data_IF_266580671621
#
_entry.id   IF_266580671621
#
_cell.length_a   1.000
_cell.length_b   1.000
_cell.length_c   1.000
_cell.angle_alpha   90.00
_cell.angle_beta   90.00
_cell.angle_gamma   90.00
#
_symmetry.space_group_name_H-M   'P 1'
#
loop_
_entity.id
_entity.type
_entity.pdbx_description
1 polymer ?
#
# COMPACT_ATOMS: atom_id res chain seq x y z
N UNK A 1 17.24 28.00 -18.73
CA UNK A 1 15.78 26.91 -19.47
C UNK A 1 15.70 25.57 -19.19
N UNK A 2 15.40 25.17 -17.89
CA UNK A 2 15.53 23.79 -17.64
C UNK A 2 14.63 22.78 -18.40
N UNK A 3 15.33 22.00 -18.39
CA UNK A 3 15.22 20.81 -18.81
C UNK A 3 14.23 19.94 -17.60
N UNK A 4 12.86 20.05 -17.67
CA UNK A 4 12.32 19.07 -17.22
C UNK A 4 11.88 17.52 -17.66
N UNK A 5 13.04 16.89 -17.04
CA UNK A 5 12.57 15.22 -17.56
C UNK A 5 11.22 14.57 -17.89
N UNK A 6 11.21 14.59 -19.38
CA UNK A 6 9.98 13.72 -19.47
C UNK A 6 9.55 12.55 -18.11
N UNK A 7 10.48 12.25 -17.86
CA UNK A 7 9.97 11.17 -16.93
C UNK A 7 9.75 12.33 -15.29
N UNK A 8 9.83 13.31 -14.86
CA UNK A 8 9.58 14.45 -13.67
C UNK A 8 8.21 15.13 -14.15
N UNK A 9 7.77 15.36 -15.56
CA UNK A 9 6.22 15.59 -15.99
C UNK A 9 5.58 14.39 -15.94
N UNK A 10 5.81 13.24 -16.43
CA UNK A 10 5.28 12.25 -16.53
C UNK A 10 5.05 11.65 -15.06
N UNK A 11 5.92 11.75 -14.25
CA UNK A 11 5.88 11.44 -12.29
C UNK A 11 4.52 12.26 -11.97
N UNK A 12 5.09 13.46 -12.31
CA UNK A 12 3.75 15.16 -11.97
C UNK A 12 2.53 14.61 -12.52
N UNK A 13 2.57 14.32 -13.41
CA UNK A 13 1.19 14.22 -14.62
C UNK A 13 0.65 12.62 -13.94
N UNK A 14 1.06 11.97 -13.28
CA UNK A 14 0.94 10.72 -12.77
C UNK A 14 0.22 11.07 -11.32
N UNK A 15 0.84 12.26 -10.42
CA UNK A 15 0.62 12.98 -9.70
C UNK A 15 -0.57 13.65 -9.89
N UNK A 16 -1.06 14.14 -10.44
CA UNK A 16 -2.35 14.77 -10.76
C UNK A 16 -3.74 13.91 -10.58
N UNK A 17 -3.62 12.64 -10.57
CA UNK A 17 -4.60 12.43 -10.26
C UNK A 17 -5.31 12.33 -9.19
N UNK A 18 -5.23 13.00 -8.21
CA UNK A 18 -5.43 13.30 -7.03
C UNK A 18 -6.94 12.14 -6.34
N UNK A 19 -6.89 11.99 -5.16
CA UNK A 19 -7.24 10.67 -4.39
C UNK A 19 -9.14 11.66 -4.44
N UNK A 20 -9.35 12.66 -4.51
CA UNK A 20 -10.64 13.02 -4.82
C UNK A 20 -11.17 12.44 -6.21
N UNK A 21 -10.28 12.11 -7.56
CA UNK A 21 -10.91 12.44 -8.57
C UNK A 21 -10.83 10.50 -8.54
N UNK A 22 -10.33 10.16 -8.05
CA UNK A 22 -10.30 8.58 -7.91
C UNK A 22 -11.77 8.07 -6.93
N UNK A 23 -11.61 9.00 -6.35
CA UNK A 23 -12.91 8.71 -5.37
C UNK A 23 -14.04 8.62 -5.47
N UNK A 24 -14.22 9.71 -6.41
CA UNK A 24 -15.51 10.52 -7.55
C UNK A 24 -15.96 9.31 -8.60
N UNK A 25 -14.67 8.49 -8.93
CA UNK A 25 -14.90 7.87 -10.18
C UNK A 25 -15.45 5.92 -9.23
N UNK A 26 -14.83 5.71 -7.99
CA UNK A 26 -14.92 4.34 -7.24
C UNK A 26 -14.96 5.39 -5.83
N UNK A 27 -16.02 4.89 -5.51
CA UNK A 27 -15.96 5.36 -3.91
C UNK A 27 -15.50 5.37 -2.83
N UNK A 28 -15.34 3.77 -3.70
CA UNK A 28 -14.36 3.01 -2.21
C UNK A 28 -12.78 2.78 -3.04
N UNK A 29 -12.38 3.20 -3.74
CA UNK A 29 -11.21 3.40 -3.74
C UNK A 29 -10.18 3.51 -2.63
N UNK A 30 -9.31 2.77 -2.70
CA UNK A 30 -8.58 1.80 -3.50
C UNK A 30 -9.00 0.14 -3.75
N UNK A 31 -10.49 0.17 -2.68
CA UNK A 31 -10.94 -1.41 -2.38
C UNK A 31 -11.61 -1.09 -3.62
N UNK A 32 -12.21 -2.75 -4.03
CA UNK A 32 -13.47 -2.63 -4.95
C UNK A 32 -14.46 -3.67 -4.46
N UNK A 33 -15.47 -3.94 -4.34
CA UNK A 33 -16.72 -4.39 -4.31
C UNK A 33 -16.42 -5.98 -4.79
N UNK A 34 -16.26 -6.44 -4.34
CA UNK A 34 -16.74 -8.09 -4.76
C UNK A 34 -18.52 -8.18 -5.26
N UNK A 35 -18.30 -8.52 -6.41
CA UNK A 35 -19.53 -8.58 -7.19
C UNK A 35 -20.24 -9.40 -7.15
N UNK A 36 -19.84 -10.63 -5.99
CA UNK A 36 -20.79 -12.22 -6.19
C UNK A 36 -21.32 -11.85 -4.44
N UNK A 37 -21.15 -10.76 -3.67
CA UNK A 37 -21.41 -10.71 -1.87
C UNK A 37 -21.56 -9.06 -1.91
N UNK A 38 -22.82 -9.09 -1.76
CA UNK A 38 -23.36 -7.45 -1.10
C UNK A 38 -22.80 -7.35 0.15
N UNK A 39 -21.79 -6.53 0.16
CA UNK A 39 -21.20 -6.08 1.52
C UNK A 39 -19.77 -6.80 1.80
N UNK A 40 -18.75 -7.01 0.92
CA UNK A 40 -17.34 -7.32 0.28
C UNK A 40 -16.86 -6.39 0.28
N UNK A 41 -15.32 -6.05 0.69
CA UNK A 41 -14.77 -5.17 0.13
C UNK A 41 -13.22 -5.63 0.24
N UNK A 42 -12.63 -5.57 -1.04
CA UNK A 42 -11.36 -6.39 -1.36
C UNK A 42 -10.62 -5.35 -1.68
N UNK A 43 -8.74 -5.00 -0.66
CA UNK A 43 -8.09 -4.32 -1.10
C UNK A 43 -6.81 -5.25 -1.40
N UNK A 44 -6.48 -4.48 -2.68
CA UNK A 44 -5.45 -5.88 -3.51
C UNK A 44 -4.03 -4.66 -3.32
N UNK A 45 -2.58 -5.21 -3.00
CA UNK A 45 -1.75 -4.75 -2.95
C UNK A 45 -0.65 -5.48 -3.20
N UNK A 46 -0.10 -5.03 -4.07
CA UNK A 46 0.85 -5.18 -5.12
C UNK A 46 2.17 -4.95 -4.31
N UNK A 47 3.19 -5.29 -3.51
CA UNK A 47 4.35 -5.17 -3.08
C UNK A 47 5.67 -4.60 -4.55
N UNK A 48 5.93 -3.53 -4.71
CA UNK A 48 6.44 -3.09 -5.87
C UNK A 48 7.84 -3.59 -5.74
N UNK A 49 8.07 -3.80 -4.12
CA UNK A 49 9.85 -4.09 -4.16
C UNK A 49 10.59 -5.74 -5.05
N UNK A 50 9.17 -6.18 -5.20
CA UNK A 50 9.41 -7.44 -5.76
C UNK A 50 10.50 -7.59 -7.09
N UNK A 51 10.02 -6.20 -7.93
CA UNK A 51 10.13 -5.38 -9.55
C UNK A 51 11.62 -5.33 -8.99
N UNK A 52 12.40 -4.65 -7.90
CA UNK A 52 13.54 -4.42 -7.68
C UNK A 52 14.76 -5.50 -7.72
N UNK A 53 14.34 -6.52 -7.11
CA UNK A 53 15.35 -7.66 -6.80
C UNK A 53 14.95 -8.22 -8.27
N UNK A 54 13.73 -8.45 -9.10
CA UNK A 54 13.69 -9.20 -10.14
C UNK A 54 14.93 -8.34 -11.02
N UNK A 55 14.81 -7.03 -11.33
CA UNK A 55 15.88 -6.48 -12.14
C UNK A 55 17.30 -6.58 -11.82
N UNK A 56 17.69 -6.54 -10.54
CA UNK A 56 19.00 -7.32 -9.84
C UNK A 56 19.24 -8.55 -10.15
N UNK A 57 18.41 -9.52 -10.09
CA UNK A 57 18.85 -10.64 -10.91
C UNK A 57 18.83 -10.70 -12.22
N UNK A 58 18.18 -10.24 -12.85
CA UNK A 58 18.81 -10.17 -14.48
C UNK A 58 19.86 -9.43 -14.55
N UNK A 59 20.05 -8.40 -13.73
CA UNK A 59 21.77 -7.80 -14.11
C UNK A 59 22.53 -8.61 -14.04
N UNK A 60 22.51 -9.35 -12.20
CA UNK A 60 23.45 -9.80 -11.74
C UNK A 60 23.80 -10.91 -13.43
N UNK A 61 23.05 -12.13 -13.81
CA UNK A 61 22.91 -12.80 -14.48
C UNK A 61 23.67 -12.66 -16.03
N UNK A 62 23.09 -11.61 -16.45
CA UNK A 62 24.40 -10.62 -17.77
C UNK A 62 25.47 -10.55 -16.87
N UNK A 63 25.93 -9.48 -15.84
CA UNK A 63 27.48 -9.70 -15.11
C UNK A 63 28.43 -11.41 -15.42
N UNK A 64 27.26 -12.14 -14.71
CA UNK A 64 27.75 -13.36 -15.04
C UNK A 64 28.46 -13.84 -16.38
N UNK A 65 27.43 -13.93 -17.45
CA UNK A 65 27.75 -14.47 -18.78
C UNK A 65 28.77 -13.39 -19.16
N UNK A 66 29.03 -12.05 -18.91
CA UNK A 66 29.75 -11.41 -19.31
C UNK A 66 31.21 -11.63 -19.12
N UNK A 67 31.23 -11.92 -17.65
CA UNK A 67 32.46 -11.96 -16.96
C UNK A 67 32.80 -13.30 -17.26
N UNK A 68 32.17 -14.33 -17.54
CA UNK A 68 32.68 -15.82 -17.74
C UNK A 68 32.98 -15.54 -19.30
N UNK A 69 32.21 -15.04 -20.26
CA UNK A 69 33.51 -14.71 -21.50
C UNK A 69 34.98 -14.18 -21.74
N UNK A 70 34.59 -12.83 -20.46
CA UNK A 70 35.91 -11.90 -20.21
C UNK A 70 36.91 -13.06 -19.63
N UNK A 71 36.88 -14.38 -19.20
CA UNK A 71 37.47 -14.93 -18.03
C UNK A 71 37.49 -14.44 -16.71
N UNK A 72 37.00 -13.22 -16.15
CA UNK A 72 37.49 -12.80 -14.91
C UNK A 72 36.59 -13.30 -13.92
N UNK A 73 37.25 -14.99 -13.34
CA UNK A 73 35.79 -15.19 -12.56
C UNK A 73 36.17 -15.11 -11.18
N UNK A 74 37.34 -14.11 -10.76
CA UNK A 74 37.56 -13.51 -9.18
C UNK A 74 36.57 -13.11 -8.89
N UNK A 75 34.95 -12.75 -9.31
CA UNK A 75 34.15 -12.24 -8.62
C UNK A 75 32.94 -12.97 -8.99
N UNK A 76 32.93 -14.05 -9.17
CA UNK A 76 32.05 -15.62 -9.47
C UNK A 76 31.38 -15.65 -7.99
N UNK A 77 31.87 -15.88 -6.75
CA UNK A 77 31.62 -15.55 -5.68
C UNK A 77 30.81 -14.63 -5.21
N UNK A 78 30.55 -13.55 -5.55
CA UNK A 78 29.80 -12.23 -5.14
C UNK A 78 28.66 -12.57 -5.72
N UNK A 79 29.04 -12.64 -6.98
CA UNK A 79 28.04 -12.85 -7.78
C UNK A 79 27.01 -13.80 -7.66
N UNK A 80 27.28 -14.79 -7.17
CA UNK A 80 26.76 -16.14 -6.73
C UNK A 80 25.48 -15.73 -5.41
N UNK A 81 26.21 -14.70 -4.37
CA UNK A 81 25.76 -14.73 -3.27
C UNK A 81 24.82 -13.58 -3.84
N UNK A 82 24.69 -12.95 -4.63
CA UNK A 82 23.65 -12.15 -5.07
C UNK A 82 22.89 -12.21 -5.53
N UNK A 83 22.61 -13.24 -6.36
CA UNK A 83 22.02 -14.03 -7.31
C UNK A 83 20.98 -14.69 -6.25
N UNK A 84 21.89 -15.61 -5.62
CA UNK A 84 20.60 -15.72 -4.37
C UNK A 84 20.06 -15.46 -3.54
N UNK A 85 20.23 -14.43 -2.87
CA UNK A 85 19.35 -13.41 -2.39
C UNK A 85 18.76 -12.70 -3.18
N UNK A 86 18.82 -11.98 -4.46
CA UNK A 86 17.82 -11.27 -5.19
C UNK A 86 16.69 -12.20 -5.41
N UNK A 87 17.29 -14.00 -5.90
CA UNK A 87 16.20 -14.49 -6.07
C UNK A 87 15.18 -14.72 -4.49
N UNK A 88 15.54 -14.83 -3.49
CA UNK A 88 15.03 -15.40 -2.71
C UNK A 88 14.07 -14.11 -1.77
N UNK A 89 14.62 -13.16 -2.10
CA UNK A 89 13.75 -11.58 -1.94
C UNK A 89 12.85 -11.06 -2.86
N UNK A 90 13.05 -11.38 -4.35
CA UNK A 90 12.42 -11.44 -5.37
C UNK A 90 11.30 -12.34 -5.03
N UNK A 91 11.20 -13.92 -4.38
CA UNK A 91 9.93 -14.58 -4.07
C UNK A 91 9.30 -14.35 -3.08
N UNK A 92 10.28 -13.72 -1.95
CA UNK A 92 9.41 -13.35 -0.26
C UNK A 92 8.67 -12.02 -0.99
N UNK A 93 8.93 -11.11 -1.70
CA UNK A 93 8.12 -9.85 -1.59
C UNK A 93 7.12 -10.16 -3.00
N UNK A 94 7.37 -10.74 -3.82
CA UNK A 94 6.22 -11.28 -4.61
C UNK A 94 4.86 -11.35 -4.63
N UNK A 95 4.66 -12.39 -3.01
CA UNK A 95 3.07 -12.47 -2.85
C UNK A 95 2.16 -11.19 -2.78
N UNK A 96 1.32 -10.81 -3.23
CA UNK A 96 0.05 -10.01 -3.10
C UNK A 96 -0.52 -9.77 -1.87
N UNK A 97 -0.20 -8.52 -1.36
CA UNK A 97 -1.21 -8.82 0.13
C UNK A 97 -2.33 -8.38 -0.22
N UNK A 98 -3.52 -8.93 -0.09
CA UNK A 98 -4.96 -8.98 0.17
C UNK A 98 -5.70 -8.87 1.43
N UNK A 99 -6.50 -7.51 1.51
CA UNK A 99 -7.15 -7.47 2.12
C UNK A 99 -8.30 -7.45 2.24
N UNK A 100 -9.31 -7.90 3.42
CA UNK A 100 -10.92 -8.03 2.78
C UNK A 100 -11.78 -8.14 3.84
N UNK A 101 -12.54 -6.96 3.53
CA UNK A 101 -13.60 -6.95 4.61
C UNK A 101 -14.82 -7.29 4.50
N UNK A 102 -15.20 -7.80 5.29
CA UNK A 102 -16.45 -8.48 5.13
C UNK A 102 -17.65 -8.00 6.46
N UNK A 103 -18.92 -7.11 6.01
CA UNK A 103 -19.88 -6.52 6.73
C UNK A 103 -20.90 -7.65 7.23
N UNK A 104 -21.08 -8.69 6.44
CA UNK A 104 -21.88 -9.64 6.66
C UNK A 104 -21.71 -10.78 8.20
N UNK A 105 -20.12 -10.61 8.39
CA UNK A 105 -19.83 -11.31 9.90
C UNK A 105 -18.83 -10.46 10.63
N UNK A 106 -19.20 -9.34 10.27
CA UNK A 106 -18.31 -8.11 10.35
C UNK A 106 -16.77 -8.70 11.51
N UNK A 107 -16.12 -8.92 10.17
CA UNK A 107 -14.98 -9.67 10.38
C UNK A 107 -13.71 -8.88 8.78
N UNK A 108 -12.78 -8.82 9.48
CA UNK A 108 -11.21 -8.35 7.99
C UNK A 108 -10.64 -9.52 8.13
N UNK A 109 -10.23 -9.85 7.10
CA UNK A 109 -9.06 -10.89 6.85
C UNK A 109 -7.95 -10.37 5.62
N UNK A 110 -6.73 -10.84 6.35
CA UNK A 110 -5.25 -10.32 5.83
C UNK A 110 -5.14 -11.72 4.92
N UNK A 111 -4.71 -11.64 3.44
CA UNK A 111 -3.89 -12.82 2.92
C UNK A 111 -3.15 -12.38 2.60
N UNK A 112 -1.76 -13.17 2.51
CA UNK A 112 -0.52 -13.28 1.62
C UNK A 112 -0.79 -14.20 0.73
N UNK A 113 -1.01 -14.09 -0.72
CA UNK A 113 -0.92 -14.62 -2.20
C UNK A 113 -2.28 -15.38 -1.81
N UNK A 114 -1.98 -16.70 -1.69
CA UNK A 114 -3.13 -17.78 -0.84
C UNK A 114 -3.22 -17.95 0.48
N UNK A 115 -2.50 -17.47 0.91
CA UNK A 115 -2.54 -18.07 3.03
C UNK A 115 -2.96 -16.50 3.80
N UNK A 116 -4.40 -17.11 4.20
CA UNK A 116 -4.76 -16.38 5.58
C UNK A 116 -3.53 -16.10 6.84
N UNK A 117 -3.31 -14.80 6.57
CA UNK A 117 -1.95 -14.18 8.21
C UNK A 117 -2.94 -14.04 8.87
N UNK A 118 -4.54 -13.45 8.90
CA UNK A 118 -5.01 -13.25 10.45
C UNK A 118 -5.97 -13.06 10.28
N UNK A 119 -7.63 -13.07 10.85
CA UNK A 119 -8.82 -12.46 10.52
C UNK A 119 -8.86 -12.19 12.14
N UNK A 120 -9.90 -11.47 12.18
CA UNK A 120 -10.57 -10.44 13.10
C UNK A 120 -11.19 -9.74 12.88
N UNK A 121 -12.01 -9.00 14.02
CA UNK A 121 -13.29 -8.25 13.91
C UNK A 121 -12.97 -6.68 12.58
N UNK A 122 -14.20 -6.44 12.77
CA UNK A 122 -14.05 -5.25 12.03
C UNK A 122 -13.74 -3.86 12.76
N UNK A 123 -14.02 -3.76 13.95
CA UNK A 123 -13.88 -2.76 14.82
C UNK A 123 -12.17 -2.59 14.97
N UNK A 124 -11.14 -3.60 14.51
CA UNK A 124 -10.14 -3.70 14.95
C UNK A 124 -9.15 -2.93 13.73
N UNK A 125 -9.73 -2.63 13.04
CA UNK A 125 -9.70 -2.13 11.43
C UNK A 125 -9.73 -0.82 10.97
N UNK A 126 -9.17 0.24 10.71
CA UNK A 126 -9.04 1.58 10.88
C UNK A 126 -8.56 2.38 9.74
N UNK A 127 -8.98 3.06 9.22
CA UNK A 127 -8.30 3.92 8.12
C UNK A 127 -7.89 5.60 9.48
N UNK A 128 -6.48 5.94 9.28
CA UNK A 128 -5.82 6.54 10.12
C UNK A 128 -5.06 7.45 9.22
N UNK A 129 -4.71 8.94 9.37
CA UNK A 129 -4.32 9.84 8.70
C UNK A 129 -2.85 10.06 9.56
N UNK A 130 -1.77 9.99 8.63
CA UNK A 130 -0.18 10.16 9.57
C UNK A 130 0.41 11.71 8.95
N UNK A 131 0.87 12.45 9.74
CA UNK A 131 1.83 13.25 9.47
C UNK A 131 3.26 12.75 8.80
N UNK A 132 3.75 12.76 7.27
CA UNK A 132 5.29 12.55 7.11
C UNK A 132 5.91 13.61 6.68
N UNK A 133 7.11 14.03 7.19
CA UNK A 133 8.04 15.33 6.86
C UNK A 133 8.87 15.80 7.75
N UNK A 134 9.16 16.60 7.88
CA UNK A 134 10.39 17.94 9.01
C UNK A 134 9.75 19.20 9.00
N UNK A 135 9.68 19.63 10.12
CA UNK A 135 9.50 21.39 10.11
C UNK A 135 9.34 22.14 9.00
N UNK A 136 9.99 21.46 7.79
CA UNK A 136 9.99 22.89 6.26
C UNK A 136 9.37 22.25 5.72
N UNK A 137 8.50 20.58 5.76
CA UNK A 137 7.96 20.23 4.72
C UNK A 137 6.75 19.15 5.27
N UNK A 138 5.92 19.73 5.67
CA UNK A 138 4.64 18.94 6.20
C UNK A 138 4.29 17.85 5.37
N UNK A 139 3.59 17.42 4.72
CA UNK A 139 2.51 15.95 3.96
C UNK A 139 1.72 15.15 4.86
N UNK A 140 1.14 14.86 4.39
CA UNK A 140 -0.03 13.91 5.59
C UNK A 140 -0.15 12.91 3.84
N UNK A 141 -0.88 11.22 5.02
CA UNK A 141 -0.87 10.42 3.74
C UNK A 141 -1.93 9.24 5.10
N UNK A 142 -3.15 8.94 4.20
CA UNK A 142 -3.89 8.06 5.00
C UNK A 142 -3.17 6.86 5.18
N UNK A 143 -3.38 5.95 5.82
CA UNK A 143 -2.94 4.55 5.90
C UNK A 143 -4.19 3.89 6.54
N UNK A 144 -4.05 2.43 6.40
CA UNK A 144 -5.31 1.19 6.65
C UNK A 144 -4.35 0.96 8.13
N UNK A 145 -4.50 0.77 9.23
CA UNK A 145 -4.19 0.12 10.29
C UNK A 145 -5.37 -1.12 10.98
N UNK A 146 -4.55 -2.23 10.63
CA UNK A 146 -4.80 -3.40 11.55
C UNK A 146 -4.15 -3.56 12.64
N UNK A 147 -4.82 -3.17 13.78
CA UNK A 147 -4.32 -3.39 14.89
C UNK A 147 -3.47 -4.26 15.99
N UNK A 148 -3.85 -5.13 15.84
CA UNK A 148 -3.02 -7.02 15.62
C UNK A 148 -2.11 -7.40 15.17
N UNK A 149 -2.19 -6.64 13.43
CA UNK A 149 -0.74 -7.23 12.47
C UNK A 149 0.40 -6.13 12.63
N UNK A 150 0.27 -5.05 13.12
CA UNK A 150 1.55 -4.04 13.26
C UNK A 150 1.22 -3.62 11.37
N UNK A 151 0.08 -3.92 10.58
CA UNK A 151 0.35 -3.68 9.00
C UNK A 151 -0.43 -2.20 8.72
N UNK A 152 0.66 -1.56 8.57
CA UNK A 152 -0.25 -0.27 7.99
C UNK A 152 0.61 -0.25 6.24
N UNK A 153 -0.59 -0.44 5.72
CA UNK A 153 -0.46 0.37 4.40
C UNK A 153 -1.48 1.26 4.06
N UNK A 154 -0.27 1.72 3.12
CA UNK A 154 -0.38 3.67 2.39
C UNK A 154 -1.66 3.24 1.62
N UNK A 155 -2.64 3.90 1.77
CA UNK A 155 -3.72 4.05 0.90
C UNK A 155 -3.82 5.10 0.10
N UNK A 156 -3.00 6.48 0.61
CA UNK A 156 -3.12 7.38 -0.16
C UNK A 156 -1.98 7.98 -0.62
N UNK A 157 -1.77 8.70 -1.72
CA UNK A 157 -0.49 9.60 -1.75
C UNK A 157 -0.51 10.61 -1.02
N UNK A 158 0.68 11.46 -0.53
CA UNK A 158 1.33 12.83 0.02
C UNK A 158 0.63 13.47 -0.48
N UNK A 159 -0.03 14.02 0.56
CA UNK A 159 -0.75 15.45 0.42
C UNK A 159 -0.17 16.41 1.09
N UNK A 160 -0.34 18.03 0.76
CA UNK A 160 0.14 19.04 1.55
C UNK A 160 -1.22 19.33 2.45
N UNK A 161 -2.33 19.55 2.14
CA UNK A 161 -3.37 19.25 2.11
C UNK A 161 -4.04 18.60 3.39
N UNK A 162 -4.07 18.80 4.82
CA UNK A 162 -4.26 18.52 5.95
C UNK A 162 -5.92 18.17 5.95
N UNK A 163 -7.08 19.38 5.35
CA UNK A 163 -8.04 19.20 5.78
C UNK A 163 -9.14 18.47 4.00
N UNK A 164 -8.68 18.82 3.22
CA UNK A 164 -8.31 17.71 1.72
C UNK A 164 -8.20 16.39 1.71
N UNK A 165 -7.58 15.95 2.67
CA UNK A 165 -6.96 14.81 2.98
C UNK A 165 -7.84 13.92 3.96
N UNK A 166 -8.57 14.84 4.87
CA UNK A 166 -9.30 14.46 6.26
C UNK A 166 -10.34 14.33 5.48
N UNK A 167 -10.75 15.37 4.42
CA UNK A 167 -12.47 14.89 3.93
C UNK A 167 -12.84 13.64 3.04
N UNK A 168 -11.72 13.17 2.48
CA UNK A 168 -11.35 12.19 1.68
C UNK A 168 -11.40 10.88 2.85
N UNK A 169 -10.42 10.76 3.40
CA UNK A 169 -10.45 9.89 4.89
C UNK A 169 -12.13 9.28 5.54
N UNK A 170 -12.83 10.39 5.51
CA UNK A 170 -13.86 10.42 6.12
C UNK A 170 -14.84 9.93 4.99
N UNK A 171 -15.14 10.42 3.90
CA UNK A 171 -15.68 9.81 3.06
C UNK A 171 -15.56 8.88 2.48
N UNK A 172 -13.97 7.97 2.37
CA UNK A 172 -13.72 6.66 2.40
C UNK A 172 -14.07 5.62 3.69
N UNK A 173 -14.33 5.88 4.82
CA UNK A 173 -14.55 5.42 5.67
C UNK A 173 -15.81 5.36 6.17
N UNK A 174 -16.91 6.11 5.40
CA UNK A 174 -18.42 6.23 5.67
C UNK A 174 -18.75 5.04 4.52
N UNK A 175 -17.80 5.76 3.51
CA UNK A 175 -18.06 4.12 2.48
C UNK A 175 -17.88 2.76 2.64
N UNK A 176 -16.41 2.15 3.14
CA UNK A 176 -16.42 1.21 3.92
C UNK A 176 -17.06 1.15 4.83
N UNK A 177 -17.74 1.99 5.54
CA UNK A 177 -17.96 1.21 7.11
C UNK A 177 -16.95 0.79 8.06
N UNK A 178 -15.96 1.40 8.24
CA UNK A 178 -14.63 1.24 9.04
C UNK A 178 -14.77 2.70 9.53
N UNK A 179 -13.18 2.50 10.86
CA UNK A 179 -13.13 3.57 11.52
C UNK A 179 -12.14 4.52 10.94
N UNK A 180 -12.37 6.00 11.59
CA UNK A 180 -11.13 7.09 11.22
C UNK A 180 -10.53 7.34 12.36
N UNK A 181 -8.89 7.75 12.50
CA UNK A 181 -8.30 8.38 13.55
C UNK A 181 -7.49 8.91 12.59
N UNK A 182 -7.58 10.31 13.30
CA UNK A 182 -6.86 11.44 12.78
C UNK A 182 -5.59 12.09 14.13
N UNK A 183 -4.47 11.61 13.30
CA UNK A 183 -3.19 11.95 14.67
C UNK A 183 -2.80 12.68 15.13
N UNK A 184 -3.63 14.12 14.41
CA UNK A 184 -3.40 15.18 15.63
C UNK A 184 -4.96 15.28 16.77
N UNK A 185 -5.41 14.47 16.98
CA UNK A 185 -6.35 14.41 18.00
C UNK A 185 -6.17 13.74 19.04
N UNK A 186 -5.34 13.19 19.87
CA UNK A 186 -5.86 12.46 20.66
C UNK A 186 -7.04 13.17 21.29
N UNK A 187 -8.15 12.62 20.66
CA UNK A 187 -9.67 13.18 20.87
C UNK A 187 -10.78 12.36 21.41
N UNK A 188 -11.20 12.51 22.66
CA UNK A 188 -12.54 12.68 23.21
C UNK A 188 -13.62 12.72 21.94
N UNK A 189 -13.39 12.85 20.85
CA UNK A 189 -14.47 12.46 19.38
C UNK A 189 -13.53 11.17 19.19
N UNK A 190 -13.65 10.41 19.59
CA UNK A 190 -13.42 8.53 18.84
C UNK A 190 -15.11 8.39 18.57
N UNK A 191 -15.41 8.67 17.26
CA UNK A 191 -16.27 8.33 16.69
C UNK A 191 -16.29 6.78 16.16
N UNK A 192 -16.40 6.17 16.83
CA UNK A 192 -16.88 4.71 17.28
C UNK A 192 -18.13 4.41 16.43
N UNK A 193 -17.85 3.68 15.44
CA UNK A 193 -19.06 3.13 14.69
C UNK A 193 -19.21 2.37 15.38
N UNK A 194 -20.80 1.77 15.92
CA UNK A 194 -21.31 0.35 16.26
C UNK A 194 -22.27 0.79 15.27
N UNK A 195 -22.15 -0.44 14.17
CA UNK A 195 -23.33 -0.70 13.79
C UNK A 195 -24.21 -1.31 14.15
N UNK A 196 -25.72 -1.10 14.53
CA UNK A 196 -26.70 -1.76 15.04
C UNK A 196 -26.81 -2.41 14.38
N UNK A 197 -27.07 -3.84 14.79
CA UNK A 197 -27.62 -4.78 14.31
C UNK A 197 -29.17 -4.42 14.01
N UNK A 198 -29.86 -4.70 12.31
CA UNK A 198 -30.99 -4.91 11.84
C UNK A 198 -31.47 -6.35 11.74
#
# INVERSE_FOLDING_TARGET
MGRTSILALFKEHLRRITLEERLQRNPVYPFHKVHREDQMYELELRQNSAYYFLVTTILCIASVIICGNLGQYEYLTVFAFVLISSIYLTIEHWPMVRVVINHNTETYSVHRGSTLMYEGGLHNIALKMIEIGSSALTMYQIILEAHLLELQISISYKMKSRDTLKHNALLLSDNLGINYFDSHLPSKRHIVRHRKEG
#
